data_IF_344858057214
#
_entry.id   IF_344858057214
#
_cell.length_a   1.000
_cell.length_b   1.000
_cell.length_c   1.000
_cell.angle_alpha   90.00
_cell.angle_beta   90.00
_cell.angle_gamma   90.00
#
_symmetry.space_group_name_H-M   'P 1'
#
loop_
_entity.id
_entity.type
_entity.pdbx_description
1 polymer ?
#
# COMPACT_ATOMS: atom_id res chain seq x y z
N UNK A 1 117.91 -22.04 -2.18
CA UNK A 1 117.03 -20.99 -2.90
C UNK A 1 116.51 -21.40 -4.14
N UNK A 2 114.81 -21.11 -3.25
CA UNK A 2 113.68 -21.61 -3.40
C UNK A 2 113.23 -20.85 -5.24
N UNK A 3 112.61 -21.53 -5.89
CA UNK A 3 112.37 -21.16 -7.42
C UNK A 3 110.94 -21.12 -7.15
N UNK A 4 110.00 -20.26 -7.54
CA UNK A 4 108.68 -20.67 -7.51
C UNK A 4 108.27 -21.21 -9.10
N UNK A 5 107.72 -22.19 -9.14
CA UNK A 5 107.19 -22.46 -10.64
C UNK A 5 106.08 -22.34 -10.65
N UNK A 6 105.96 -21.17 -11.58
CA UNK A 6 104.45 -20.60 -12.24
C UNK A 6 103.44 -21.67 -12.80
N UNK A 7 103.03 -22.25 -12.41
CA UNK A 7 102.30 -23.09 -13.33
C UNK A 7 101.14 -22.61 -13.90
N UNK A 8 100.74 -23.46 -14.98
CA UNK A 8 100.19 -22.99 -16.26
C UNK A 8 98.41 -23.04 -15.89
N UNK A 9 97.52 -21.67 -16.19
CA UNK A 9 96.39 -21.60 -15.33
C UNK A 9 95.50 -22.54 -16.26
N UNK A 10 94.78 -22.94 -15.73
CA UNK A 10 93.86 -23.99 -16.34
C UNK A 10 92.56 -23.16 -16.81
N UNK A 11 92.05 -22.73 -17.96
CA UNK A 11 90.40 -22.10 -17.73
C UNK A 11 89.74 -23.36 -18.06
N UNK A 12 88.80 -23.35 -16.93
CA UNK A 12 87.79 -23.98 -17.09
C UNK A 12 86.84 -23.06 -17.87
N UNK A 13 86.01 -23.68 -19.10
CA UNK A 13 84.86 -23.10 -20.50
C UNK A 13 83.82 -23.94 -19.35
N UNK A 14 83.28 -22.55 -18.90
CA UNK A 14 81.54 -23.30 -18.30
C UNK A 14 80.83 -23.34 -19.61
N UNK A 15 80.66 -24.71 -19.64
CA UNK A 15 79.51 -25.42 -20.58
C UNK A 15 77.74 -24.47 -19.97
N UNK A 16 77.53 -24.57 -19.05
CA UNK A 16 76.21 -24.12 -18.52
C UNK A 16 75.83 -22.96 -19.44
N UNK A 17 76.20 -21.80 -19.33
CA UNK A 17 75.78 -20.86 -20.51
C UNK A 17 75.71 -21.00 -22.13
N UNK A 18 76.43 -22.18 -22.93
CA UNK A 18 76.56 -22.68 -24.43
C UNK A 18 75.59 -23.81 -24.10
N UNK A 19 74.99 -24.00 -23.32
CA UNK A 19 73.82 -24.92 -23.42
C UNK A 19 72.15 -24.19 -23.27
N UNK A 20 72.31 -23.31 -22.88
CA UNK A 20 70.77 -22.22 -22.91
C UNK A 20 71.16 -21.17 -24.06
N UNK A 21 71.91 -21.04 -24.78
CA UNK A 21 72.35 -20.04 -26.32
C UNK A 21 71.65 -20.71 -27.02
N UNK A 22 71.80 -22.38 -27.42
CA UNK A 22 71.50 -23.35 -28.53
C UNK A 22 69.97 -23.63 -27.95
N UNK A 23 69.25 -23.13 -27.20
CA UNK A 23 68.05 -23.84 -26.66
C UNK A 23 67.17 -23.00 -26.40
N UNK A 24 67.17 -21.43 -27.00
CA UNK A 24 66.27 -20.51 -26.18
C UNK A 24 64.82 -20.85 -27.30
N UNK A 25 64.25 -21.62 -26.73
CA UNK A 25 62.69 -21.32 -26.84
C UNK A 25 62.15 -20.04 -26.62
N UNK A 26 61.61 -19.56 -27.30
CA UNK A 26 61.11 -18.38 -27.01
C UNK A 26 59.61 -18.41 -27.19
N UNK A 27 59.39 -18.80 -26.35
CA UNK A 27 57.47 -19.46 -26.07
C UNK A 27 56.66 -18.22 -25.46
N UNK A 28 56.11 -17.22 -25.63
CA UNK A 28 55.22 -16.41 -24.69
C UNK A 28 53.72 -17.58 -24.55
N UNK A 29 53.67 -17.44 -23.71
CA UNK A 29 52.16 -18.24 -22.82
C UNK A 29 51.16 -16.90 -22.62
N UNK A 30 49.94 -17.14 -23.66
CA UNK A 30 48.63 -16.11 -23.04
C UNK A 30 47.49 -16.42 -22.78
N UNK A 31 47.31 -16.28 -21.59
CA UNK A 31 45.77 -16.98 -21.11
C UNK A 31 44.43 -15.78 -21.43
N UNK A 32 43.46 -17.01 -22.33
CA UNK A 32 42.35 -15.89 -22.56
C UNK A 32 41.72 -14.93 -21.91
N UNK A 33 41.11 -14.08 -22.53
CA UNK A 33 40.53 -12.84 -21.51
C UNK A 33 38.96 -13.32 -20.93
N UNK A 34 39.12 -12.32 -19.35
CA UNK A 34 38.22 -12.79 -18.81
C UNK A 34 36.85 -11.55 -19.26
N UNK A 35 35.44 -12.09 -19.10
CA UNK A 35 34.67 -11.48 -18.93
C UNK A 35 33.67 -11.31 -17.99
N UNK A 36 33.08 -10.03 -17.17
CA UNK A 36 32.49 -9.81 -16.72
C UNK A 36 31.22 -9.19 -16.94
N UNK A 37 30.06 -9.47 -16.38
CA UNK A 37 28.54 -8.73 -17.10
C UNK A 37 27.97 -8.33 -15.55
N UNK A 38 27.27 -7.43 -15.93
CA UNK A 38 26.58 -6.70 -14.48
C UNK A 38 24.79 -7.59 -14.37
N UNK A 39 24.68 -7.96 -13.42
CA UNK A 39 23.77 -8.23 -12.76
C UNK A 39 23.12 -7.59 -11.78
N UNK A 40 21.60 -7.41 -12.07
CA UNK A 40 20.61 -6.27 -11.12
C UNK A 40 19.43 -7.16 -10.49
N UNK A 41 19.45 -7.10 -9.50
CA UNK A 41 18.43 -7.47 -8.56
C UNK A 41 17.86 -6.65 -7.74
N UNK A 42 16.13 -6.50 -8.40
CA UNK A 42 15.01 -6.12 -8.09
C UNK A 42 14.50 -6.50 -6.67
N UNK A 43 14.34 -5.85 -5.49
CA UNK A 43 12.69 -6.54 -4.53
C UNK A 43 12.18 -4.83 -4.43
N UNK A 44 10.58 -5.27 -4.53
CA UNK A 44 9.63 -4.56 -3.66
C UNK A 44 9.13 -4.35 -2.89
N UNK A 45 9.25 -2.52 -2.52
CA UNK A 45 8.53 -2.70 -1.34
C UNK A 45 7.34 -1.37 -1.41
N UNK A 46 6.31 -1.88 -0.65
CA UNK A 46 4.77 -1.38 -0.26
C UNK A 46 4.66 -0.45 1.15
N UNK A 47 4.65 0.69 0.97
CA UNK A 47 3.76 1.11 2.06
C UNK A 47 2.82 1.57 2.01
N UNK A 48 1.66 1.40 2.98
CA UNK A 48 0.34 1.64 3.16
C UNK A 48 -0.03 3.01 3.39
N UNK A 49 -0.90 3.34 2.81
CA UNK A 49 -1.55 5.14 3.19
C UNK A 49 -3.04 4.83 3.63
N UNK A 50 -3.51 5.92 4.79
CA UNK A 50 -4.47 6.01 5.03
C UNK A 50 -4.97 7.66 4.82
N UNK A 51 -6.25 7.53 4.28
CA UNK A 51 -6.72 8.70 4.18
C UNK A 51 -8.57 9.03 5.07
N UNK A 52 -8.60 9.66 6.01
CA UNK A 52 -10.04 9.97 6.31
C UNK A 52 -10.69 10.38 5.28
N UNK A 53 -12.14 10.46 5.09
CA UNK A 53 -13.14 11.44 4.60
C UNK A 53 -13.94 11.94 5.96
N UNK A 54 -13.86 13.55 5.53
CA UNK A 54 -14.28 14.33 6.39
C UNK A 54 -16.00 14.15 6.16
N UNK A 55 -16.53 14.27 6.86
CA UNK A 55 -18.24 14.88 6.95
C UNK A 55 -18.53 15.55 6.05
N UNK A 56 -18.98 15.69 4.51
CA UNK A 56 -19.75 16.46 4.28
C UNK A 56 -20.59 17.06 4.78
N UNK A 57 -20.23 17.97 5.09
CA UNK A 57 -22.13 18.97 5.76
C UNK A 57 -22.61 18.88 4.41
N UNK A 58 -23.63 18.53 4.47
CA UNK A 58 -24.88 18.42 3.15
C UNK A 58 -25.28 19.85 3.59
N UNK A 59 -24.43 20.60 2.82
CA UNK A 59 -25.43 22.32 2.60
C UNK A 59 -26.43 21.56 1.70
N UNK A 60 -27.41 21.46 3.23
CA UNK A 60 -28.85 21.90 2.01
C UNK A 60 -28.57 22.70 1.54
N UNK A 61 -28.82 22.60 0.17
CA UNK A 61 -28.80 23.29 -0.84
C UNK A 61 -30.53 23.32 -0.90
N UNK A 62 -30.62 24.90 0.19
CA UNK A 62 -31.94 25.41 0.26
C UNK A 62 -31.70 26.05 -1.30
N UNK A 63 -32.49 25.09 -1.92
CA UNK A 63 -33.04 26.04 -3.38
C UNK A 63 -33.01 27.05 -3.61
N UNK A 64 -31.87 28.08 -4.30
CA UNK A 64 -31.90 29.00 -4.69
C UNK A 64 -33.52 29.68 -4.59
N UNK A 65 -33.82 30.10 -3.86
CA UNK A 65 -35.33 30.64 -3.78
C UNK A 65 -35.64 31.76 -4.57
N UNK A 66 -34.31 32.75 -4.13
CA UNK A 66 -33.84 34.14 -4.98
C UNK A 66 -33.59 33.88 -6.44
N UNK A 67 -34.01 32.87 -7.64
CA UNK A 67 -32.92 32.62 -8.83
C UNK A 67 -34.38 33.03 -9.59
N UNK A 68 -34.67 33.01 -10.63
CA UNK A 68 -36.25 33.48 -11.61
C UNK A 68 -36.57 32.02 -11.72
N UNK A 69 -37.99 32.23 -11.54
CA UNK A 69 -39.11 31.06 -11.65
C UNK A 69 -38.69 30.03 -13.05
N UNK A 70 -38.61 28.65 -13.00
CA UNK A 70 -38.29 28.21 -13.58
C UNK A 70 -39.38 27.99 -14.67
N UNK A 71 -39.40 28.15 -16.65
CA UNK A 71 -40.52 28.30 -17.28
C UNK A 71 -41.17 27.24 -17.33
N UNK A 72 -42.66 27.61 -17.32
CA UNK A 72 -43.68 26.33 -16.74
C UNK A 72 -44.12 26.49 -15.49
N UNK A 73 -43.53 26.56 -14.30
CA UNK A 73 -43.94 26.43 -13.36
C UNK A 73 -45.20 26.92 -12.77
N UNK A 74 -45.69 27.96 -13.06
CA UNK A 74 -47.09 28.23 -12.80
C UNK A 74 -47.88 27.26 -13.77
N UNK A 75 -47.78 27.31 -15.01
CA UNK A 75 -48.59 26.44 -15.19
C UNK A 75 -48.58 24.98 -14.64
N UNK A 76 -48.01 24.16 -14.34
CA UNK A 76 -47.72 23.01 -13.76
C UNK A 76 -48.51 22.96 -12.20
N UNK A 77 -48.65 24.50 -11.76
CA UNK A 77 -49.11 24.66 -9.95
C UNK A 77 -50.34 24.08 -10.68
N UNK A 78 -50.66 25.29 -11.51
CA UNK A 78 -52.44 25.69 -11.44
C UNK A 78 -52.96 24.32 -12.18
N UNK A 79 -52.47 23.93 -12.73
CA UNK A 79 -52.78 21.88 -13.50
C UNK A 79 -52.95 21.00 -12.46
N UNK A 80 -51.64 20.91 -11.14
CA UNK A 80 -51.89 20.09 -9.80
C UNK A 80 -52.70 20.42 -8.93
N UNK A 81 -52.70 21.83 -8.96
CA UNK A 81 -53.35 22.18 -7.64
C UNK A 81 -54.95 21.91 -6.96
N UNK A 82 -55.66 22.16 -8.21
CA UNK A 82 -56.95 21.54 -7.84
C UNK A 82 -57.07 19.57 -7.47
N UNK A 83 -56.34 19.44 -8.35
CA UNK A 83 -56.49 17.94 -7.89
C UNK A 83 -55.44 17.14 -6.53
N UNK A 84 -54.55 18.14 -6.29
CA UNK A 84 -54.19 17.85 -5.37
C UNK A 84 -54.93 18.18 -3.70
N UNK A 85 -55.41 19.45 -3.87
CA UNK A 85 -56.34 20.16 -3.04
C UNK A 85 -57.56 19.42 -2.59
N UNK A 86 -57.97 18.77 -3.87
CA UNK A 86 -59.52 17.28 -3.93
C UNK A 86 -59.01 16.31 -2.95
N UNK A 87 -58.17 15.89 -3.47
CA UNK A 87 -57.36 14.10 -3.44
C UNK A 87 -57.36 14.33 -1.34
N UNK A 88 -56.26 15.49 -1.32
CA UNK A 88 -55.90 15.35 0.64
C UNK A 88 -57.06 15.95 1.44
N UNK A 89 -57.99 16.85 0.80
CA UNK A 89 -59.65 16.81 1.47
C UNK A 89 -60.14 15.32 1.44
N UNK A 90 -59.85 14.72 0.82
CA UNK A 90 -60.60 13.54 0.77
C UNK A 90 -59.50 12.24 1.84
N UNK A 91 -58.51 12.52 1.55
CA UNK A 91 -57.67 11.79 2.19
C UNK A 91 -57.69 12.28 3.59
N UNK A 92 -57.83 13.29 4.29
CA UNK A 92 -57.60 13.81 5.39
C UNK A 92 -58.96 13.79 6.28
N UNK A 93 -59.93 13.24 5.75
CA UNK A 93 -61.06 12.44 6.28
C UNK A 93 -61.21 11.39 5.66
N UNK A 94 -60.40 10.73 5.41
CA UNK A 94 -60.32 9.42 5.38
C UNK A 94 -59.35 8.38 6.72
N UNK A 95 -60.34 7.17 7.44
CA UNK A 95 -60.26 6.87 8.68
C UNK A 95 -59.39 5.75 7.76
N UNK A 96 -58.20 5.76 6.31
CA UNK A 96 -57.91 4.34 5.98
C UNK A 96 -56.94 3.42 6.52
N UNK A 97 -56.27 4.29 7.56
CA UNK A 97 -54.88 4.37 8.46
C UNK A 97 -55.85 4.12 10.01
N UNK A 98 -57.10 4.33 10.74
CA UNK A 98 -57.13 4.05 11.79
C UNK A 98 -56.94 2.53 12.25
N UNK A 99 -56.31 2.64 13.66
CA UNK A 99 -55.67 1.17 14.11
C UNK A 99 -54.49 0.88 13.64
N UNK A 100 -53.93 1.57 12.96
CA UNK A 100 -52.58 1.10 12.30
C UNK A 100 -51.66 1.44 13.70
N UNK A 101 -50.73 0.20 14.10
CA UNK A 101 -50.02 0.62 14.89
C UNK A 101 -48.72 -0.34 14.93
N UNK A 102 -47.51 0.24 14.54
CA UNK A 102 -46.06 0.42 14.16
C UNK A 102 -45.07 0.12 15.13
N UNK A 103 -44.64 -0.90 15.96
CA UNK A 103 -44.11 -1.53 16.76
C UNK A 103 -42.68 -1.77 15.86
N UNK A 104 -42.10 -0.66 15.69
CA UNK A 104 -40.33 -0.78 15.14
C UNK A 104 -39.82 -1.15 16.15
N UNK A 105 -40.10 -1.15 17.29
CA UNK A 105 -39.18 -2.01 18.26
C UNK A 105 -39.61 -3.40 18.71
N UNK A 106 -38.62 -4.63 19.04
CA UNK A 106 -39.11 -5.61 18.76
C UNK A 106 -39.82 -5.40 20.23
N UNK A 107 -41.27 -6.01 20.94
CA UNK A 107 -41.88 -5.74 22.43
C UNK A 107 -41.04 -6.37 23.10
N UNK A 108 -40.27 -5.97 24.42
CA UNK A 108 -39.39 -6.60 24.87
C UNK A 108 -40.21 -7.68 26.15
N UNK A 109 -40.09 -8.20 25.87
CA UNK A 109 -40.48 -9.96 26.71
C UNK A 109 -39.60 -9.24 27.94
N UNK A 110 -40.46 -9.69 28.98
CA UNK A 110 -39.76 -8.89 30.65
C UNK A 110 -38.54 -9.91 30.61
N UNK A 111 -38.04 -9.37 31.53
CA UNK A 111 -37.05 -10.19 32.53
C UNK A 111 -35.31 -10.01 31.39
N UNK A 112 -34.71 -8.40 31.82
CA UNK A 112 -33.17 -9.05 31.69
C UNK A 112 -32.44 -8.90 32.88
N UNK A 113 -32.31 -10.45 33.59
CA UNK A 113 -31.41 -10.45 34.28
C UNK A 113 -29.89 -9.94 33.91
N UNK A 114 -29.55 -8.94 35.48
CA UNK A 114 -28.50 -8.34 35.56
C UNK A 114 -27.47 -8.65 34.34
N UNK A 115 -27.63 -7.59 33.20
CA UNK A 115 -26.59 -7.41 32.51
C UNK A 115 -25.12 -7.44 32.55
N UNK A 116 -25.04 -7.19 33.65
CA UNK A 116 -23.32 -6.80 34.27
C UNK A 116 -23.34 -6.79 36.01
N UNK A 117 -22.93 -8.02 35.93
CA UNK A 117 -22.35 -7.98 38.00
C UNK A 117 -20.93 -8.14 37.47
N UNK A 118 -20.35 -6.51 37.68
CA UNK A 118 -18.44 -6.39 37.61
C UNK A 118 -18.42 -6.53 39.02
N UNK A 119 -17.83 -7.67 39.71
CA UNK A 119 -17.66 -8.28 41.01
C UNK A 119 -15.87 -7.82 41.08
N UNK A 120 -15.20 -6.75 41.09
CA UNK A 120 -14.43 -6.74 41.87
C UNK A 120 -14.84 -6.23 43.12
N UNK A 121 -14.02 -7.78 43.98
CA UNK A 121 -14.45 -7.65 45.31
C UNK A 121 -12.92 -8.29 46.12
N UNK A 122 -12.06 -7.65 46.84
CA UNK A 122 -11.74 -7.97 47.88
C UNK A 122 -10.99 -9.01 47.78
N UNK A 123 -9.62 -9.25 47.57
CA UNK A 123 -7.87 -9.71 48.13
C UNK A 123 -7.41 -8.77 48.14
N UNK A 124 -7.48 -8.92 50.03
CA UNK A 124 -6.14 -8.34 50.95
C UNK A 124 -7.01 -7.46 52.03
N UNK A 125 -7.15 -8.47 52.98
CA UNK A 125 -6.55 -8.22 54.48
C UNK A 125 -6.84 -9.59 54.96
N UNK A 126 -5.81 -9.89 55.25
CA UNK A 126 -5.52 -11.19 56.60
C UNK A 126 -3.75 -10.53 56.78
#
# INVERSE_FOLDING_TARGET
MFADEALDSVRVESVWRRSQQGAQESRSCQTSAVHSDHAGVQTRFRASSFTQTEPQEQINQQEDFNGPDPPGLMDFLKRVEDLLIKELVKNSRSHAFDGFQSNWEERSQHVSANKTIDSERSSMRH
#
